data_IF_022359438750
#
_entry.id   IF_022359438750
#
_cell.length_a   1.000
_cell.length_b   1.000
_cell.length_c   1.000
_cell.angle_alpha   90.00
_cell.angle_beta   90.00
_cell.angle_gamma   90.00
#
_symmetry.space_group_name_H-M   'P 1'
#
loop_
_entity.id
_entity.type
_entity.pdbx_description
1 polymer ?
#
# COMPACT_ATOMS: atom_id res chain seq x y z
N UNK A 1 35.81 -26.85 -26.87
CA UNK A 1 35.54 -25.97 -26.54
C UNK A 1 33.75 -26.08 -26.41
N UNK A 2 33.02 -26.32 -27.54
CA UNK A 2 31.58 -26.13 -27.86
C UNK A 2 30.61 -26.90 -26.83
N UNK A 3 31.43 -28.31 -26.33
CA UNK A 3 30.69 -29.16 -25.81
C UNK A 3 30.58 -28.68 -24.24
N UNK A 4 31.90 -28.38 -23.85
CA UNK A 4 32.22 -27.67 -22.26
C UNK A 4 31.63 -26.51 -22.11
N UNK A 5 31.11 -25.81 -23.28
CA UNK A 5 29.61 -24.46 -22.98
C UNK A 5 29.01 -24.81 -22.90
N UNK A 6 28.23 -25.83 -23.43
CA UNK A 6 27.08 -26.70 -23.33
C UNK A 6 27.07 -27.39 -22.08
N UNK A 7 27.78 -27.68 -21.55
CA UNK A 7 28.09 -28.57 -20.33
C UNK A 7 27.59 -27.06 -18.72
N UNK A 8 28.47 -26.45 -19.15
CA UNK A 8 28.66 -25.87 -17.93
C UNK A 8 27.09 -24.65 -18.26
N UNK A 9 26.59 -25.00 -19.10
CA UNK A 9 25.04 -24.29 -19.46
C UNK A 9 24.31 -24.88 -19.06
N UNK A 10 24.39 -26.48 -19.24
CA UNK A 10 23.05 -27.53 -18.41
C UNK A 10 23.25 -27.44 -16.81
N UNK A 11 24.59 -27.25 -16.78
CA UNK A 11 25.03 -27.03 -15.20
C UNK A 11 24.59 -25.77 -14.29
N UNK A 12 24.54 -24.73 -14.97
CA UNK A 12 23.63 -23.47 -14.39
C UNK A 12 21.91 -23.71 -14.75
N UNK A 13 21.17 -24.82 -15.27
CA UNK A 13 20.27 -24.74 -15.11
C UNK A 13 19.60 -26.05 -14.27
N UNK A 14 20.42 -26.46 -13.36
CA UNK A 14 20.30 -27.74 -12.34
C UNK A 14 20.56 -26.70 -11.28
N UNK A 15 21.35 -25.77 -11.06
CA UNK A 15 21.25 -25.41 -9.86
C UNK A 15 21.15 -23.56 -10.04
N UNK A 16 20.19 -23.27 -10.10
CA UNK A 16 19.72 -22.35 -10.31
C UNK A 16 20.06 -21.61 -8.84
N UNK A 17 20.34 -20.18 -9.00
CA UNK A 17 20.67 -19.36 -7.93
C UNK A 17 18.88 -18.98 -7.25
N UNK A 18 19.11 -18.62 -6.00
CA UNK A 18 18.00 -18.08 -4.82
C UNK A 18 17.51 -16.85 -5.42
N UNK A 19 16.44 -16.87 -5.97
CA UNK A 19 15.59 -15.27 -6.26
C UNK A 19 14.71 -14.93 -4.93
N UNK A 20 16.08 -14.15 -4.49
CA UNK A 20 15.54 -13.59 -2.98
C UNK A 20 14.17 -12.66 -3.04
N UNK A 21 13.76 -12.26 -4.23
CA UNK A 21 12.77 -11.40 -4.97
C UNK A 21 11.75 -11.72 -5.47
N UNK A 22 11.01 -13.12 -4.87
CA UNK A 22 10.09 -13.73 -5.51
C UNK A 22 8.48 -12.94 -4.95
N UNK A 23 8.55 -11.78 -5.91
CA UNK A 23 6.98 -11.43 -5.82
C UNK A 23 6.02 -12.16 -6.34
N UNK A 24 5.33 -13.31 -5.43
CA UNK A 24 4.44 -14.08 -5.89
C UNK A 24 3.51 -12.91 -7.06
N UNK A 25 3.20 -13.67 -8.19
CA UNK A 25 1.42 -12.85 -8.89
C UNK A 25 0.88 -12.63 -8.15
N UNK A 26 0.36 -13.76 -7.11
CA UNK A 26 -1.12 -13.35 -6.45
C UNK A 26 -0.68 -12.68 -4.98
N UNK A 27 0.70 -12.62 -4.87
CA UNK A 27 1.43 -11.87 -3.55
C UNK A 27 1.03 -10.10 -4.28
N UNK A 28 1.48 -9.95 -5.32
CA UNK A 28 1.20 -8.44 -5.90
C UNK A 28 -0.43 -8.20 -6.03
N UNK A 29 -1.06 -8.90 -6.30
CA UNK A 29 -2.50 -8.41 -6.68
C UNK A 29 -3.09 -8.88 -5.11
N UNK A 30 -2.78 -9.48 -3.71
CA UNK A 30 -3.18 -9.04 -2.55
C UNK A 30 -2.82 -8.04 -1.83
N UNK A 31 -1.80 -7.38 -2.09
CA UNK A 31 -1.29 -6.00 -2.00
C UNK A 31 -1.74 -5.09 -2.69
N UNK A 32 -2.36 -4.91 -4.02
CA UNK A 32 -3.64 -3.97 -4.89
C UNK A 32 -4.62 -3.84 -3.91
N UNK A 33 -5.59 -4.93 -3.57
CA UNK A 33 -6.41 -4.92 -2.66
C UNK A 33 -6.54 -4.88 -1.36
N UNK A 34 -5.56 -5.06 -0.75
CA UNK A 34 -5.26 -4.10 0.77
C UNK A 34 -5.39 -2.67 0.44
N UNK A 35 -4.49 -2.15 -0.21
CA UNK A 35 -4.12 -0.70 -0.56
C UNK A 35 -5.67 -0.48 -1.31
N UNK A 36 -6.63 -0.57 -1.67
CA UNK A 36 -7.55 -0.35 -2.75
C UNK A 36 -8.79 -0.30 -1.44
N UNK A 37 -8.72 -1.36 -0.19
CA UNK A 37 -10.21 -1.90 0.38
C UNK A 37 -9.78 -0.64 1.51
N UNK A 38 -8.18 -0.49 1.64
CA UNK A 38 -8.08 0.71 2.65
C UNK A 38 -8.48 2.10 2.54
N UNK A 39 -8.25 3.06 1.02
CA UNK A 39 -8.74 3.68 -0.04
C UNK A 39 -10.01 3.81 0.41
N UNK A 40 -10.10 3.19 0.08
CA UNK A 40 -12.02 3.32 -0.17
C UNK A 40 -12.54 3.31 1.16
N UNK A 41 -12.45 2.66 1.97
CA UNK A 41 -13.02 2.08 3.45
C UNK A 41 -12.53 3.76 3.87
N UNK A 42 -11.26 4.06 4.21
CA UNK A 42 -10.86 5.71 4.61
C UNK A 42 -12.12 6.82 4.50
N UNK A 43 -12.12 6.71 1.82
CA UNK A 43 -12.91 7.83 1.97
C UNK A 43 -14.38 7.62 1.95
N UNK A 44 -14.94 6.23 2.27
CA UNK A 44 -16.41 5.98 2.92
C UNK A 44 -16.80 6.08 3.93
N UNK A 45 -15.79 5.73 5.02
CA UNK A 45 -15.67 6.64 6.67
C UNK A 45 -15.91 8.21 6.62
N UNK A 46 -15.14 8.62 5.87
CA UNK A 46 -14.82 10.09 5.80
C UNK A 46 -16.19 10.67 5.21
N UNK A 47 -16.33 10.42 4.27
CA UNK A 47 -17.52 10.63 3.47
C UNK A 47 -19.06 10.34 4.27
N UNK A 48 -19.63 9.23 5.08
CA UNK A 48 -20.45 9.13 6.12
C UNK A 48 -20.19 9.87 7.65
N UNK A 49 -19.26 10.23 7.56
CA UNK A 49 -18.72 11.13 9.19
C UNK A 49 -18.45 12.68 8.46
N UNK A 50 -18.61 13.44 7.54
CA UNK A 50 -18.37 14.54 7.17
C UNK A 50 -19.41 15.85 7.75
N UNK A 51 -20.25 15.61 7.93
CA UNK A 51 -21.16 16.23 9.15
C UNK A 51 -20.86 16.38 10.42
N UNK A 52 -20.17 15.33 10.87
CA UNK A 52 -19.66 15.35 11.99
C UNK A 52 -18.57 15.97 11.85
N UNK A 53 -17.53 15.92 11.00
CA UNK A 53 -16.53 16.20 11.15
C UNK A 53 -16.55 17.77 11.07
N UNK A 54 -17.42 18.66 10.09
CA UNK A 54 -17.61 19.66 9.92
C UNK A 54 -18.12 20.47 11.28
N UNK A 55 -19.14 19.97 12.36
CA UNK A 55 -19.81 20.26 13.20
C UNK A 55 -18.57 20.36 14.29
N UNK A 56 -17.91 19.57 14.39
CA UNK A 56 -16.68 19.30 15.53
C UNK A 56 -15.81 20.41 15.15
N UNK A 57 -15.26 20.79 14.13
CA UNK A 57 -14.25 21.94 13.02
C UNK A 57 -15.29 23.19 13.26
N UNK A 58 -16.36 22.91 12.86
CA UNK A 58 -16.80 24.72 13.63
C UNK A 58 -16.53 25.04 14.87
N UNK A 59 -16.81 23.98 15.73
CA UNK A 59 -17.06 24.31 17.68
C UNK A 59 -15.50 24.52 17.79
N UNK A 60 -14.57 23.89 16.81
CA UNK A 60 -13.13 24.20 17.64
C UNK A 60 -12.90 25.67 17.40
N UNK A 61 -13.25 25.97 15.92
CA UNK A 61 -12.85 27.47 15.79
C UNK A 61 -13.70 28.63 16.45
N UNK A 62 -14.97 28.56 16.34
CA UNK A 62 -15.64 29.31 17.49
C UNK A 62 -15.29 29.31 18.20
N UNK A 63 -14.76 28.35 19.09
CA UNK A 63 -13.91 28.35 20.69
C UNK A 63 -12.93 29.21 20.93
N UNK A 64 -12.08 28.82 19.62
CA UNK A 64 -10.51 29.67 19.50
C UNK A 64 -10.82 31.24 19.23
N UNK A 65 -12.05 31.06 18.60
CA UNK A 65 -11.74 33.15 17.85
C UNK A 65 -13.17 33.60 19.18
N UNK A 66 -13.54 33.08 20.31
CA UNK A 66 -14.01 33.73 21.89
C UNK A 66 -13.09 33.58 22.64
N UNK A 67 -12.32 32.81 22.54
CA UNK A 67 -10.72 33.14 23.60
C UNK A 67 -10.19 34.38 22.87
N UNK A 68 -10.01 34.72 21.97
CA UNK A 68 -9.08 35.93 21.07
C UNK A 68 -9.65 37.06 21.48
N UNK A 69 -11.10 37.16 22.14
CA UNK A 69 -12.01 38.46 21.78
C UNK A 69 -12.14 39.02 23.44
N UNK A 70 -12.09 38.13 24.01
CA UNK A 70 -11.93 37.82 26.03
C UNK A 70 -10.26 38.82 26.15
#
# INVERSE_FOLDING_TARGET
MVLLLVFILLLNLIFPSTAMAYLDPGSGSYFLQVVLGLLLGFLFTLKIYWGHIKTYLQKIISKLSNRIKE
#
